data_IF_610557737675
#
_entry.id   IF_610557737675
#
_cell.length_a   1.000
_cell.length_b   1.000
_cell.length_c   1.000
_cell.angle_alpha   90.00
_cell.angle_beta   90.00
_cell.angle_gamma   90.00
#
_symmetry.space_group_name_H-M   'P 1'
#
loop_
_entity.id
_entity.type
_entity.pdbx_description
1 polymer ?
#
# COMPACT_ATOMS: atom_id res chain seq x y z
N UNK A 1 31.91 7.84 -17.07
CA UNK A 1 30.93 6.53 -16.73
C UNK A 1 29.89 6.34 -17.33
N UNK A 2 30.22 5.00 -17.83
CA UNK A 2 28.73 4.31 -18.80
C UNK A 2 27.33 3.92 -17.46
N UNK A 3 26.44 4.40 -17.40
CA UNK A 3 25.62 3.85 -16.82
C UNK A 3 25.13 2.16 -17.33
N UNK A 4 26.01 1.27 -16.65
CA UNK A 4 25.60 0.07 -16.96
C UNK A 4 23.99 -0.42 -17.10
N UNK A 5 23.52 -0.47 -18.37
CA UNK A 5 22.27 -0.58 -18.72
C UNK A 5 21.54 -1.83 -17.98
N UNK A 6 21.02 -1.84 -17.05
CA UNK A 6 20.71 -2.77 -15.93
C UNK A 6 19.77 -4.26 -16.73
N UNK A 7 20.37 -5.23 -17.09
CA UNK A 7 20.06 -6.81 -17.92
C UNK A 7 19.26 -7.04 -17.12
N UNK A 8 18.40 -7.97 -18.12
CA UNK A 8 17.36 -8.92 -17.34
C UNK A 8 17.73 -10.02 -16.54
N UNK A 9 18.81 -10.32 -16.67
CA UNK A 9 19.94 -11.10 -16.04
C UNK A 9 19.85 -10.63 -14.36
N UNK A 10 20.50 -9.89 -14.58
CA UNK A 10 20.76 -8.82 -13.22
C UNK A 10 19.61 -8.31 -12.57
N UNK A 11 18.40 -8.20 -13.27
CA UNK A 11 17.02 -7.88 -12.39
C UNK A 11 16.52 -9.54 -12.02
N UNK A 12 16.56 -10.14 -12.99
CA UNK A 12 16.18 -11.90 -11.98
C UNK A 12 16.97 -12.05 -11.13
N UNK A 13 18.14 -11.57 -10.64
CA UNK A 13 19.43 -12.17 -9.77
C UNK A 13 18.56 -11.28 -8.76
N UNK A 14 18.64 -10.02 -8.84
CA UNK A 14 18.29 -9.14 -7.98
C UNK A 14 16.45 -9.43 -7.20
N UNK A 15 15.70 -9.64 -7.95
CA UNK A 15 14.60 -10.42 -7.39
C UNK A 15 14.49 -11.43 -6.45
N UNK A 16 15.45 -12.56 -7.11
CA UNK A 16 15.73 -13.87 -6.61
C UNK A 16 16.31 -13.40 -5.02
N UNK A 17 17.31 -12.46 -5.25
CA UNK A 17 17.95 -13.04 -3.84
C UNK A 17 16.66 -11.50 -3.01
N UNK A 18 16.08 -10.94 -3.44
CA UNK A 18 15.13 -10.24 -2.40
C UNK A 18 14.09 -11.13 -2.00
N UNK A 19 13.91 -12.02 -2.98
CA UNK A 19 12.82 -13.35 -2.68
C UNK A 19 13.57 -14.21 -1.76
N UNK A 20 14.92 -14.13 -1.25
CA UNK A 20 15.77 -15.23 -0.40
C UNK A 20 16.13 -16.41 -1.09
N UNK A 21 15.94 -16.69 -2.10
CA UNK A 21 15.96 -17.76 -2.86
C UNK A 21 17.68 -18.03 -3.13
N UNK A 22 17.87 -19.32 -3.60
CA UNK A 22 18.91 -19.44 -4.52
C UNK A 22 18.69 -20.15 -5.62
N UNK A 23 19.49 -20.19 -6.40
CA UNK A 23 19.46 -20.76 -7.58
C UNK A 23 19.13 -21.69 -8.14
N UNK A 24 19.06 -22.67 -7.18
CA UNK A 24 18.54 -24.15 -7.21
C UNK A 24 17.24 -23.93 -7.04
N UNK A 25 17.18 -23.26 -5.74
CA UNK A 25 15.28 -22.97 -5.40
C UNK A 25 14.32 -22.85 -7.06
N UNK A 26 14.91 -21.49 -7.38
CA UNK A 26 14.48 -20.69 -8.58
C UNK A 26 14.32 -21.90 -9.71
N UNK A 27 14.95 -22.58 -10.11
CA UNK A 27 15.58 -23.43 -11.34
C UNK A 27 14.66 -24.75 -10.68
N UNK A 28 13.85 -25.20 -9.42
CA UNK A 28 13.17 -25.78 -9.33
C UNK A 28 12.17 -25.57 -9.44
N UNK A 29 11.83 -24.39 -8.69
CA UNK A 29 10.03 -23.48 -9.32
C UNK A 29 9.90 -23.05 -10.66
N UNK A 30 11.06 -22.95 -11.42
CA UNK A 30 10.70 -22.47 -12.93
C UNK A 30 10.31 -24.07 -13.88
N UNK A 31 10.99 -25.10 -12.95
CA UNK A 31 11.44 -26.12 -14.12
C UNK A 31 12.22 -26.09 -15.24
N UNK A 32 13.76 -25.52 -14.52
CA UNK A 32 14.16 -25.17 -15.49
C UNK A 32 15.78 -26.38 -14.90
N UNK A 33 17.23 -25.85 -16.25
CA UNK A 33 17.92 -25.88 -15.33
C UNK A 33 18.96 -25.31 -14.41
N UNK A 34 19.55 -25.43 -12.88
CA UNK A 34 20.05 -24.41 -12.56
C UNK A 34 21.30 -23.84 -13.13
N UNK A 35 21.94 -24.41 -14.72
CA UNK A 35 23.20 -23.98 -15.27
C UNK A 35 22.74 -23.27 -15.98
N UNK A 36 21.22 -23.10 -16.87
CA UNK A 36 20.41 -22.40 -17.41
C UNK A 36 20.09 -21.12 -16.51
N UNK A 37 20.02 -21.18 -15.59
CA UNK A 37 19.40 -19.98 -14.87
C UNK A 37 20.91 -19.36 -14.50
N UNK A 38 21.73 -19.63 -14.03
CA UNK A 38 23.25 -19.57 -13.82
C UNK A 38 23.48 -18.46 -15.06
N UNK A 39 23.45 -19.06 -16.51
CA UNK A 39 23.48 -18.49 -17.50
C UNK A 39 23.08 -17.39 -18.26
N UNK A 40 21.71 -17.35 -17.49
CA UNK A 40 20.94 -15.94 -17.82
C UNK A 40 21.00 -15.10 -16.73
N UNK A 41 21.19 -15.15 -15.67
CA UNK A 41 21.38 -14.26 -14.49
C UNK A 41 23.20 -13.53 -14.88
N UNK A 42 24.09 -14.11 -15.47
CA UNK A 42 25.25 -13.64 -15.96
C UNK A 42 25.35 -13.37 -17.28
N UNK A 43 24.38 -13.12 -17.48
CA UNK A 43 24.33 -12.60 -19.25
C UNK A 43 24.82 -13.41 -20.31
N UNK A 44 25.18 -14.82 -20.05
CA UNK A 44 26.08 -15.56 -20.89
C UNK A 44 24.91 -16.40 -21.70
N UNK A 45 23.38 -16.24 -21.60
CA UNK A 45 22.47 -16.76 -22.40
C UNK A 45 21.07 -15.45 -22.66
N UNK A 46 20.43 -15.35 -23.33
CA UNK A 46 19.33 -14.29 -23.74
C UNK A 46 18.06 -14.93 -23.00
N UNK A 47 17.40 -14.81 -22.17
CA UNK A 47 15.81 -15.48 -21.92
C UNK A 47 15.22 -15.37 -23.23
N UNK A 48 13.89 -16.55 -23.45
CA UNK A 48 13.07 -16.30 -24.11
C UNK A 48 12.27 -15.63 -23.73
N UNK A 49 10.71 -14.33 -24.30
CA UNK A 49 10.26 -14.00 -23.51
C UNK A 49 9.39 -14.51 -22.58
N UNK A 50 8.81 -15.87 -23.02
CA UNK A 50 8.03 -16.70 -21.90
C UNK A 50 9.29 -17.08 -20.57
N UNK A 51 10.29 -17.37 -21.16
CA UNK A 51 10.99 -17.91 -19.61
C UNK A 51 11.25 -16.18 -18.99
N UNK A 52 10.88 -15.04 -19.17
CA UNK A 52 10.94 -13.85 -18.77
C UNK A 52 9.51 -13.94 -17.88
N UNK A 53 8.73 -14.12 -18.48
CA UNK A 53 7.91 -14.20 -17.58
C UNK A 53 7.11 -15.32 -16.90
N UNK A 54 7.85 -16.15 -17.13
CA UNK A 54 7.73 -17.68 -16.25
C UNK A 54 8.59 -17.62 -14.84
N UNK A 55 9.60 -16.78 -14.81
CA UNK A 55 10.55 -16.49 -13.49
C UNK A 55 10.12 -15.26 -13.40
N UNK A 56 9.59 -14.45 -13.78
CA UNK A 56 8.93 -13.23 -12.95
C UNK A 56 7.74 -13.75 -12.04
N UNK A 57 7.09 -14.43 -13.02
CA UNK A 57 5.60 -15.12 -12.02
C UNK A 57 6.42 -15.93 -10.38
N UNK A 58 7.41 -16.97 -10.62
CA UNK A 58 7.42 -17.87 -9.80
C UNK A 58 8.46 -16.56 -8.50
N UNK A 59 9.16 -15.73 -8.93
CA UNK A 59 9.98 -14.46 -8.11
C UNK A 59 8.83 -13.89 -7.69
N UNK A 60 7.13 -14.10 -7.66
CA UNK A 60 6.61 -13.04 -7.31
C UNK A 60 6.30 -11.50 -7.67
N UNK A 61 7.05 -10.74 -8.92
CA UNK A 61 7.46 -10.11 -9.36
C UNK A 61 6.30 -8.90 -9.09
N UNK A 62 6.33 -7.82 -9.27
CA UNK A 62 4.95 -7.18 -9.04
C UNK A 62 4.90 -6.60 -10.59
N UNK A 63 3.49 -6.14 -11.57
CA UNK A 63 3.31 -6.75 -12.76
C UNK A 63 4.20 -5.08 -13.48
N UNK A 64 4.23 -4.36 -12.97
CA UNK A 64 5.24 -3.22 -12.95
C UNK A 64 6.63 -3.31 -12.93
N UNK A 65 7.34 -3.88 -12.51
CA UNK A 65 8.46 -4.68 -12.23
C UNK A 65 8.40 -5.77 -13.52
N UNK A 66 7.71 -6.76 -13.72
CA UNK A 66 7.52 -7.43 -15.19
C UNK A 66 8.10 -6.83 -16.22
N UNK A 67 6.99 -5.72 -16.58
CA UNK A 67 7.33 -4.59 -17.87
C UNK A 67 8.80 -4.34 -17.89
N UNK A 68 9.40 -3.80 -16.84
CA UNK A 68 11.00 -3.45 -16.51
C UNK A 68 11.90 -4.55 -16.96
N UNK A 69 11.60 -5.76 -16.67
CA UNK A 69 12.12 -6.89 -16.76
C UNK A 69 12.20 -6.97 -18.49
N UNK A 70 11.12 -6.99 -19.01
CA UNK A 70 10.41 -7.32 -20.54
C UNK A 70 11.09 -6.60 -21.27
N UNK A 71 11.75 -5.25 -21.05
CA UNK A 71 11.86 -4.32 -21.88
C UNK A 71 13.15 -4.24 -21.34
N UNK A 72 14.21 -4.58 -20.40
CA UNK A 72 15.66 -5.10 -20.24
C UNK A 72 16.40 -6.38 -20.84
N UNK A 73 15.21 -7.40 -21.11
CA UNK A 73 15.05 -8.34 -21.91
C UNK A 73 14.77 -8.11 -23.73
N UNK A 74 14.40 -7.20 -23.95
CA UNK A 74 14.18 -6.24 -25.25
C UNK A 74 13.19 -6.39 -25.70
N UNK A 75 12.04 -6.69 -25.29
CA UNK A 75 10.71 -6.89 -25.33
C UNK A 75 9.88 -5.44 -25.00
N UNK A 76 9.00 -5.77 -25.86
CA UNK A 76 7.57 -5.36 -25.51
C UNK A 76 6.81 -5.12 -24.01
N UNK A 77 6.59 -4.06 -23.06
CA UNK A 77 5.91 -4.49 -21.90
C UNK A 77 4.26 -5.48 -22.36
N UNK A 78 3.75 -6.34 -21.54
CA UNK A 78 2.78 -6.88 -21.41
C UNK A 78 1.97 -6.74 -20.69
N UNK A 79 1.97 -5.59 -19.34
CA UNK A 79 0.84 -5.29 -18.66
C UNK A 79 0.68 -4.07 -18.52
N UNK A 80 -0.76 -3.22 -19.12
CA UNK A 80 -1.05 -2.07 -19.20
C UNK A 80 -0.77 -1.19 -18.10
N UNK A 81 -0.76 0.23 -18.49
CA UNK A 81 -0.16 0.85 -17.18
C UNK A 81 -0.67 2.67 -17.65
N UNK A 82 -1.86 2.74 -17.27
CA UNK A 82 -2.58 3.73 -17.55
C UNK A 82 -3.13 4.69 -16.33
N UNK A 83 -3.30 5.94 -17.01
CA UNK A 83 -3.82 7.02 -15.41
C UNK A 83 -4.97 6.44 -14.88
N UNK A 84 -5.09 6.81 -13.57
CA UNK A 84 -6.39 6.50 -13.36
C UNK A 84 -7.40 7.35 -13.76
N UNK A 85 -7.60 8.19 -14.65
CA UNK A 85 -8.15 8.90 -15.14
C UNK A 85 -8.58 8.84 -16.76
N UNK A 86 -8.05 7.84 -17.17
CA UNK A 86 -8.08 6.95 -17.94
C UNK A 86 -9.46 6.41 -18.35
N UNK A 87 -10.33 6.68 -19.57
CA UNK A 87 -11.72 6.19 -19.47
C UNK A 87 -11.90 4.84 -19.64
N UNK A 88 -11.00 3.85 -19.64
CA UNK A 88 -10.71 2.58 -19.94
C UNK A 88 -10.70 1.77 -18.45
N UNK A 89 -10.23 2.33 -17.47
CA UNK A 89 -10.32 2.45 -16.08
C UNK A 89 -11.73 2.52 -15.64
N UNK A 90 -12.20 3.48 -16.19
CA UNK A 90 -13.77 4.42 -16.00
C UNK A 90 -14.74 3.02 -15.08
N UNK A 91 -14.86 1.79 -15.88
CA UNK A 91 -15.67 0.64 -15.17
C UNK A 91 -15.53 0.27 -13.79
N UNK A 92 -13.85 0.42 -13.55
CA UNK A 92 -13.10 -0.18 -12.37
C UNK A 92 -13.33 0.56 -11.44
N UNK A 93 -13.09 2.12 -11.59
CA UNK A 93 -13.01 3.22 -11.01
C UNK A 93 -14.67 3.55 -10.02
N UNK A 94 -15.17 3.25 -11.20
CA UNK A 94 -16.95 3.04 -10.79
C UNK A 94 -17.18 2.26 -9.66
N UNK A 95 -16.37 0.92 -9.96
CA UNK A 95 -16.74 -0.01 -8.86
C UNK A 95 -15.73 0.29 -7.36
N UNK A 96 -14.84 1.25 -7.52
CA UNK A 96 -14.51 1.65 -6.23
C UNK A 96 -15.11 2.53 -5.38
N UNK A 97 -15.56 3.41 -6.51
CA UNK A 97 -16.85 4.50 -5.53
C UNK A 97 -17.90 3.43 -5.64
N UNK A 98 -18.66 2.11 -5.98
CA UNK A 98 -19.57 1.55 -5.28
C UNK A 98 -19.00 1.13 -4.05
N UNK A 99 -18.41 0.53 -3.96
CA UNK A 99 -17.65 -0.14 -2.72
C UNK A 99 -17.57 1.28 -1.51
N UNK A 100 -16.59 2.66 -1.69
CA UNK A 100 -16.64 3.39 -0.89
C UNK A 100 -17.81 4.23 -0.51
N UNK A 101 -18.65 4.17 -1.97
CA UNK A 101 -19.97 4.33 -1.24
C UNK A 101 -20.82 3.39 -0.12
N UNK A 102 -21.28 2.72 -0.22
CA UNK A 102 -21.62 1.13 -0.16
C UNK A 102 -20.89 1.13 1.83
N UNK A 103 -19.62 1.74 1.80
CA UNK A 103 -18.86 1.69 3.27
C UNK A 103 -19.35 2.34 4.68
N UNK A 104 -20.36 3.67 3.81
CA UNK A 104 -21.07 4.50 4.48
C UNK A 104 -22.44 4.52 5.17
N UNK A 105 -22.10 4.38 6.40
CA UNK A 105 -21.60 6.14 7.07
C UNK A 105 -20.04 5.28 7.92
N UNK A 106 -19.35 4.46 7.78
CA UNK A 106 -18.15 4.45 7.99
C UNK A 106 -17.49 4.79 7.01
N UNK A 107 -15.88 5.36 8.12
CA UNK A 107 -14.51 5.85 6.62
C UNK A 107 -14.11 4.58 6.30
N UNK A 108 -14.03 5.22 4.26
CA UNK A 108 -12.70 4.52 3.41
C UNK A 108 -12.66 5.25 2.64
N UNK A 109 -10.84 4.95 2.53
CA UNK A 109 -10.56 5.54 1.00
C UNK A 109 -9.76 4.79 0.45
N UNK A 110 -9.73 5.29 -0.92
CA UNK A 110 -8.51 4.43 -1.87
C UNK A 110 -7.13 5.01 -2.34
N UNK A 111 -6.16 3.91 -1.94
CA UNK A 111 -4.88 4.44 -2.72
C UNK A 111 -4.18 4.03 -3.57
N UNK A 112 -3.46 4.44 -4.23
CA UNK A 112 -2.58 4.58 -5.21
C UNK A 112 -1.06 3.50 -4.37
N UNK A 113 -0.16 2.90 -5.00
CA UNK A 113 0.49 2.38 -4.86
C UNK A 113 1.72 2.72 -3.64
N UNK A 114 1.61 3.96 -3.64
CA UNK A 114 2.56 5.17 -2.94
C UNK A 114 1.48 5.61 -1.89
N UNK A 115 0.70 5.28 -1.43
CA UNK A 115 -0.23 5.64 -0.29
C UNK A 115 -0.80 6.93 -0.44
N UNK A 116 -0.94 7.13 -1.94
CA UNK A 116 -1.43 8.64 -2.27
C UNK A 116 -3.43 8.31 -2.17
N UNK A 117 -3.44 8.94 -1.77
CA UNK A 117 -5.48 9.53 -1.59
C UNK A 117 -5.56 9.82 -3.43
N UNK A 118 -6.53 8.77 -3.72
CA UNK A 118 -7.25 8.97 -4.88
C UNK A 118 -8.72 9.31 -4.87
N UNK A 119 -9.57 8.34 -4.06
CA UNK A 119 -10.40 8.65 -3.49
C UNK A 119 -11.33 8.33 -2.29
N UNK A 120 -11.80 8.82 -1.28
CA UNK A 120 -12.67 8.44 -0.30
C UNK A 120 -14.14 8.69 -0.28
N UNK A 121 -14.90 7.90 0.43
CA UNK A 121 -15.98 8.69 1.36
C UNK A 121 -16.29 9.71 2.02
N UNK A 122 -17.58 10.10 2.29
CA UNK A 122 -17.70 11.00 2.46
C UNK A 122 -17.80 11.32 4.08
N UNK A 123 -17.77 9.92 4.88
CA UNK A 123 -17.60 9.61 6.32
C UNK A 123 -15.81 10.33 6.50
N UNK A 124 -15.05 10.44 5.61
CA UNK A 124 -13.61 10.45 5.94
C UNK A 124 -13.66 12.32 6.32
N UNK A 125 -14.88 13.29 5.98
CA UNK A 125 -14.33 14.55 6.11
C UNK A 125 -14.27 14.97 7.67
N UNK A 126 -15.64 14.57 8.54
CA UNK A 126 -15.33 14.96 9.78
C UNK A 126 -13.44 14.88 10.58
N UNK A 127 -12.97 13.84 10.07
CA UNK A 127 -11.97 13.72 10.74
C UNK A 127 -10.66 14.59 10.29
N UNK A 128 -11.04 14.83 9.13
CA UNK A 128 -9.57 16.11 8.78
C UNK A 128 -9.78 17.81 9.21
N UNK A 129 -10.89 17.89 9.85
CA UNK A 129 -11.28 18.99 10.36
C UNK A 129 -10.43 19.80 11.03
N UNK A 130 -9.33 19.14 11.99
CA UNK A 130 -8.39 19.14 12.82
C UNK A 130 -7.21 19.44 12.07
N UNK A 131 -6.92 19.32 11.27
CA UNK A 131 -5.24 19.11 10.75
C UNK A 131 -4.95 20.92 10.44
N UNK A 132 -4.06 20.49 11.48
CA UNK A 132 -3.05 22.35 11.66
C UNK A 132 -1.94 22.35 10.36
N UNK A 133 -1.56 20.99 9.58
CA UNK A 133 -1.07 20.96 8.64
C UNK A 133 -1.54 20.89 7.17
N UNK A 134 -1.85 21.94 6.73
CA UNK A 134 -2.81 22.07 5.51
C UNK A 134 -2.07 21.81 4.63
N UNK A 135 -0.76 21.97 4.56
CA UNK A 135 -0.18 21.01 3.40
C UNK A 135 0.07 19.48 3.40
N UNK A 136 -0.74 18.68 4.55
CA UNK A 136 -1.03 17.63 4.01
C UNK A 136 -1.98 17.09 3.42
N UNK A 137 -3.10 17.97 3.03
CA UNK A 137 -4.37 18.16 2.77
C UNK A 137 -4.12 18.82 1.35
N UNK A 138 -3.12 19.37 0.89
CA UNK A 138 -2.93 19.26 -0.73
C UNK A 138 -2.30 18.16 -1.70
N UNK A 139 -3.26 17.97 -2.81
CA UNK A 139 -2.88 17.18 -3.31
C UNK A 139 -1.33 17.33 -4.05
N UNK A 140 -0.70 16.18 -4.38
CA UNK A 140 -1.17 14.53 -4.04
C UNK A 140 -1.27 14.11 -2.01
N UNK A 141 -2.52 13.63 -1.61
CA UNK A 141 -2.29 13.87 -0.30
C UNK A 141 -1.68 12.13 0.48
N UNK A 142 -0.58 12.14 0.97
CA UNK A 142 -0.41 10.78 0.99
C UNK A 142 -0.91 10.61 2.73
N UNK A 143 -1.91 9.39 2.50
CA UNK A 143 -2.21 8.99 3.66
C UNK A 143 -1.60 8.59 5.19
N UNK A 144 -0.25 7.91 4.64
CA UNK A 144 0.75 7.60 5.95
C UNK A 144 0.91 8.93 6.54
N UNK A 145 1.83 9.78 5.73
CA UNK A 145 2.22 11.35 6.12
C UNK A 145 0.87 11.64 7.39
N UNK A 146 -0.15 11.90 6.46
CA UNK A 146 -1.53 12.77 7.04
C UNK A 146 -1.51 12.03 8.37
N UNK A 147 -1.33 10.35 8.48
CA UNK A 147 -1.75 10.17 9.79
C UNK A 147 -0.77 9.77 10.86
N UNK A 148 0.25 9.91 10.70
CA UNK A 148 1.61 9.99 11.23
C UNK A 148 2.32 11.11 11.33
N UNK A 149 2.28 12.34 10.67
CA UNK A 149 2.61 13.69 10.61
C UNK A 149 2.41 14.40 12.46
N UNK A 150 3.42 15.31 12.97
CA UNK A 150 2.91 15.66 14.15
C UNK A 150 1.36 16.47 13.86
N UNK A 151 1.28 17.36 12.49
CA UNK A 151 0.62 18.56 11.68
C UNK A 151 -0.92 18.00 11.83
N UNK A 152 -0.92 16.74 11.35
CA UNK A 152 -1.65 15.53 11.13
C UNK A 152 -2.61 15.52 11.47
N UNK A 153 -3.38 14.05 11.68
CA UNK A 153 -4.03 13.22 12.47
C UNK A 153 -3.34 12.69 14.06
N UNK A 154 -1.67 12.40 13.98
CA UNK A 154 -1.19 11.56 14.80
C UNK A 154 -1.42 12.10 16.40
N UNK A 155 -1.56 13.64 16.47
CA UNK A 155 -2.05 14.37 17.69
C UNK A 155 -3.22 13.37 18.61
N UNK A 156 -4.07 13.49 17.62
CA UNK A 156 -5.53 12.06 17.85
C UNK A 156 -5.55 11.02 18.45
N UNK A 157 -4.36 10.42 17.63
CA UNK A 157 -4.34 8.90 18.07
C UNK A 157 -4.22 8.15 19.30
N UNK A 158 -4.92 7.80 19.78
CA UNK A 158 -4.49 7.78 21.50
C UNK A 158 -3.64 6.40 21.58
N UNK A 159 -3.65 5.47 20.98
CA UNK A 159 -2.55 4.72 20.32
C UNK A 159 -1.60 4.82 19.90
N UNK A 160 -1.19 5.95 19.17
CA UNK A 160 -0.26 6.18 18.41
C UNK A 160 0.92 5.14 18.09
N UNK A 161 1.57 4.89 19.55
CA UNK A 161 3.06 3.84 18.94
C UNK A 161 2.25 2.17 18.81
N UNK A 162 1.49 2.01 18.98
CA UNK A 162 0.96 0.79 18.38
C UNK A 162 0.63 0.82 17.00
N UNK A 163 -0.25 2.01 16.80
CA UNK A 163 -1.05 2.46 15.03
C UNK A 163 0.62 2.66 14.43
N UNK A 164 1.08 2.95 14.67
CA UNK A 164 2.59 3.90 14.10
C UNK A 164 3.41 2.85 13.71
N UNK A 165 3.81 1.62 15.11
CA UNK A 165 4.37 0.67 14.49
C UNK A 165 3.89 -0.41 13.51
N UNK A 166 2.52 -0.63 13.43
CA UNK A 166 1.61 -1.66 12.85
C UNK A 166 1.92 -1.21 11.59
N UNK A 167 1.80 0.17 11.23
CA UNK A 167 1.99 1.04 10.05
C UNK A 167 3.23 0.87 9.42
N UNK A 168 4.50 1.15 9.94
CA UNK A 168 5.89 0.40 9.46
C UNK A 168 5.84 -0.55 9.25
N UNK A 169 5.43 -1.31 9.97
CA UNK A 169 5.63 -3.19 9.95
C UNK A 169 4.74 -3.57 8.16
N UNK A 170 3.44 -2.89 7.94
CA UNK A 170 2.83 -2.90 7.40
C UNK A 170 3.77 -2.94 5.84
N UNK A 171 4.26 -1.09 5.94
CA UNK A 171 5.27 -0.56 4.80
C UNK A 171 6.22 -1.50 4.40
N UNK A 172 6.98 -1.98 5.70
CA UNK A 172 8.09 -3.03 5.24
C UNK A 172 7.91 -4.15 4.64
N UNK A 173 6.79 -4.72 4.78
CA UNK A 173 6.36 -5.89 3.90
C UNK A 173 6.31 -5.34 2.47
N UNK A 174 5.27 -4.29 2.73
CA UNK A 174 5.50 -4.04 0.74
C UNK A 174 6.94 -3.57 0.34
N UNK A 175 7.83 -2.77 0.87
CA UNK A 175 9.29 -2.70 0.39
C UNK A 175 9.96 -3.80 0.33
N UNK A 176 9.37 -5.07 1.02
CA UNK A 176 10.35 -6.23 0.70
C UNK A 176 9.75 -6.66 -0.55
N UNK A 177 8.11 -6.88 -0.96
CA UNK A 177 8.00 -7.35 -1.65
C UNK A 177 7.57 -6.44 -3.12
N UNK A 178 7.84 -5.02 -2.91
CA UNK A 178 7.94 -4.21 -4.44
C UNK A 178 9.19 -3.77 -4.76
N UNK A 179 10.28 -3.50 -4.07
CA UNK A 179 11.40 -3.11 -4.30
C UNK A 179 11.40 -1.35 -4.81
N UNK A 180 10.28 -0.77 -4.60
CA UNK A 180 10.19 0.34 -4.34
C UNK A 180 10.80 1.38 -4.00
N UNK A 181 11.80 2.30 -4.55
CA UNK A 181 12.94 3.28 -3.62
C UNK A 181 11.52 4.13 -3.23
N UNK A 182 10.44 4.65 -3.99
CA UNK A 182 10.06 5.55 -3.10
C UNK A 182 9.24 5.50 -1.61
N UNK A 183 8.84 3.83 -1.84
CA UNK A 183 8.56 3.45 -0.52
C UNK A 183 9.55 3.54 0.55
N UNK A 184 10.56 3.11 0.02
CA UNK A 184 11.53 2.98 0.80
C UNK A 184 11.93 4.20 1.54
N UNK A 185 11.88 5.39 0.55
CA UNK A 185 12.13 6.63 1.65
C UNK A 185 11.16 7.12 2.28
N UNK A 186 9.86 7.14 2.03
CA UNK A 186 8.49 6.73 2.65
C UNK A 186 8.84 6.71 3.79
N UNK A 187 9.60 5.26 4.32
CA UNK A 187 9.52 4.42 5.53
C UNK A 187 10.36 5.26 6.18
N UNK A 188 11.61 5.52 5.73
CA UNK A 188 12.74 6.63 6.25
C UNK A 188 12.62 7.93 6.97
N UNK A 189 11.10 8.25 6.23
CA UNK A 189 10.81 9.46 6.36
C UNK A 189 10.08 9.30 7.74
N UNK A 190 8.87 8.33 7.38
CA UNK A 190 8.07 8.12 8.57
C UNK A 190 8.37 7.86 9.96
N UNK A 191 9.54 7.12 10.00
CA UNK A 191 10.49 6.79 10.89
C UNK A 191 11.24 8.00 11.72
N UNK A 192 11.36 9.14 11.36
CA UNK A 192 11.25 10.48 11.77
C UNK A 192 10.51 11.31 12.75
N UNK A 193 8.99 10.66 12.29
CA UNK A 193 8.29 11.32 13.44
C UNK A 193 7.95 11.26 13.96
N UNK A 194 7.38 11.64 15.42
CA UNK A 194 7.55 11.32 16.87
C UNK A 194 6.59 10.01 16.67
N UNK A 195 6.52 8.87 18.00
CA UNK A 195 6.20 8.01 18.76
C UNK A 195 4.72 8.59 19.65
N UNK A 196 4.21 9.67 20.28
CA UNK A 196 3.59 10.28 21.14
C UNK A 196 4.10 9.59 22.42
N UNK A 197 5.58 9.53 22.53
CA UNK A 197 6.39 9.13 24.18
C UNK A 197 6.14 10.48 25.09
N UNK A 198 4.92 11.35 25.29
CA UNK A 198 5.21 12.42 26.01
C UNK A 198 4.02 11.76 27.10
N UNK A 199 4.43 11.12 28.06
CA UNK A 199 3.89 11.04 29.42
C UNK A 199 2.71 9.60 29.80
N UNK A 200 2.44 8.78 28.49
CA UNK A 200 0.97 8.14 28.55
C UNK A 200 1.77 5.95 29.00
N UNK A 201 1.65 5.65 29.98
CA UNK A 201 1.87 4.49 30.30
C UNK A 201 1.99 3.39 29.27
N UNK A 202 2.42 2.39 28.44
CA UNK A 202 2.05 1.80 27.35
C UNK A 202 0.65 0.84 27.62
N UNK A 203 -0.47 1.04 27.12
CA UNK A 203 -1.31 0.05 27.55
C UNK A 203 -1.28 -1.45 27.29
N UNK A 204 -1.37 -2.43 27.93
CA UNK A 204 -0.95 -3.60 27.41
C UNK A 204 -1.39 -4.06 26.37
N UNK A 205 -0.63 -4.46 25.24
CA UNK A 205 -1.08 -4.80 23.93
C UNK A 205 -1.43 -6.38 23.99
N UNK A 206 -2.24 -6.75 24.17
CA UNK A 206 -3.13 -7.74 24.08
C UNK A 206 -2.53 -8.71 23.40
N UNK A 207 -1.61 -9.90 23.80
CA UNK A 207 -0.95 -10.23 23.31
C UNK A 207 -1.60 -11.03 21.83
N UNK A 208 -3.06 -12.06 21.85
CA UNK A 208 -3.90 -12.85 21.27
C UNK A 208 -4.58 -11.55 20.14
N UNK A 209 -4.43 -10.41 20.32
CA UNK A 209 -4.88 -9.26 19.56
C UNK A 209 -4.54 -9.80 17.76
N UNK A 210 -6.41 -9.89 17.32
CA UNK A 210 -6.17 -10.63 15.65
C UNK A 210 -5.54 -9.34 14.89
N UNK A 211 -6.44 -8.18 15.17
CA UNK A 211 -5.55 -6.70 14.76
C UNK A 211 -5.58 -5.56 15.70
N UNK A 212 -4.88 -4.87 15.58
CA UNK A 212 -4.19 -3.49 15.96
C UNK A 212 -5.75 -2.51 15.71
N UNK A 213 -6.24 -2.29 16.38
CA UNK A 213 -7.36 -0.88 16.66
C UNK A 213 -6.75 0.32 16.34
N UNK A 214 -6.97 1.13 15.04
CA UNK A 214 -7.01 2.57 15.60
C UNK A 214 -8.29 3.17 16.44
N UNK A 215 -7.41 3.65 17.53
CA UNK A 215 -7.95 4.81 18.86
C UNK A 215 -8.15 6.07 18.28
N UNK A 216 -9.12 6.91 17.72
CA UNK A 216 -9.04 7.87 17.46
C UNK A 216 -9.98 8.85 18.50
N UNK A 217 -9.33 9.96 18.99
CA UNK A 217 -9.91 11.02 19.85
C UNK A 217 -10.92 11.81 18.76
N UNK A 218 -12.04 12.13 19.31
CA UNK A 218 -13.27 12.95 18.58
C UNK A 218 -14.03 13.55 19.60
N UNK A 219 -13.73 14.89 19.72
CA UNK A 219 -14.85 15.32 20.64
C UNK A 219 -13.89 14.85 21.95
N UNK A 220 -15.19 14.60 22.88
CA UNK A 220 -14.61 14.22 24.27
C UNK A 220 -15.06 12.43 24.21
N UNK A 221 -14.88 11.85 22.81
CA UNK A 221 -14.89 10.34 22.95
C UNK A 221 -13.92 9.86 22.14
N UNK A 222 -14.24 9.16 22.25
CA UNK A 222 -12.61 7.92 21.55
C UNK A 222 -13.08 6.91 21.01
N UNK A 223 -12.98 6.93 19.70
CA UNK A 223 -13.47 5.98 18.53
C UNK A 223 -12.57 4.70 18.18
N UNK A 224 -12.84 3.79 18.08
CA UNK A 224 -12.10 2.21 17.51
C UNK A 224 -12.80 1.55 16.04
N UNK A 225 -11.47 1.74 15.17
CA UNK A 225 -11.64 1.31 14.07
C UNK A 225 -10.82 -0.06 13.87
N UNK A 226 -11.81 -1.04 12.94
CA UNK A 226 -10.61 -2.02 12.53
C UNK A 226 -11.27 -1.57 11.14
N UNK A 227 -9.28 -1.80 10.82
CA UNK A 227 -8.80 -1.75 9.56
C UNK A 227 -9.10 -3.07 8.53
N UNK A 228 -9.58 -2.53 7.03
CA UNK A 228 -9.06 -3.77 6.37
C UNK A 228 -8.74 -3.22 5.21
N UNK A 229 -7.65 -3.71 4.64
CA UNK A 229 -7.36 -3.43 3.10
C UNK A 229 -7.59 -4.17 2.16
N UNK A 230 -8.67 -4.09 0.68
CA UNK A 230 -9.40 -4.61 0.39
C UNK A 230 -8.38 -4.68 -0.74
N UNK A 231 -7.72 -5.21 -2.22
CA UNK A 231 -7.34 -5.40 -3.37
C UNK A 231 -7.44 -6.16 -4.60
N UNK A 232 -7.74 -5.80 -5.87
CA UNK A 232 -8.03 -6.88 -7.03
C UNK A 232 -6.90 -7.37 -6.52
N UNK A 233 -7.86 -9.03 -7.25
CA UNK A 233 -7.23 -10.36 -6.65
C UNK A 233 -6.45 -10.56 -7.72
N UNK A 234 -6.99 -10.13 -9.57
CA UNK A 234 -6.14 -10.99 -10.30
C UNK A 234 -5.97 -10.06 -11.72
N UNK A 235 -5.60 -8.57 -11.43
CA UNK A 235 -5.67 -7.46 -11.86
C UNK A 235 -4.79 -8.07 -13.33
N UNK A 236 -5.67 -7.59 -14.97
CA UNK A 236 -4.62 -7.77 -15.96
C UNK A 236 -4.07 -6.07 -16.37
N UNK A 237 -3.83 -5.80 -15.28
CA UNK A 237 -3.32 -3.85 -15.45
C UNK A 237 -2.52 -3.53 -14.28
N UNK A 238 -1.77 -2.89 -14.47
CA UNK A 238 -0.67 -2.82 -13.46
C UNK A 238 -1.49 -1.97 -12.21
N UNK A 239 -1.72 -0.64 -12.76
CA UNK A 239 -3.03 0.38 -12.15
C UNK A 239 -3.76 -0.18 -11.27
N UNK A 240 -4.66 -0.99 -11.45
CA UNK A 240 -5.55 -1.63 -10.65
C UNK A 240 -4.83 -3.24 -9.57
N UNK A 241 -3.42 -3.20 -10.42
CA UNK A 241 -2.90 -4.17 -9.53
C UNK A 241 -2.12 -3.27 -7.80
N UNK A 242 -2.54 -1.66 -8.01
CA UNK A 242 -1.36 -1.48 -7.44
C UNK A 242 -2.56 0.00 -6.96
N UNK A 243 -3.71 -0.14 -6.76
CA UNK A 243 -5.11 0.12 -5.67
C UNK A 243 -5.36 -0.54 -4.79
N UNK A 244 -5.81 0.13 -3.48
CA UNK A 244 -6.46 -0.81 -2.38
C UNK A 244 -6.86 0.53 -2.00
N UNK A 245 -8.13 -0.22 -1.44
CA UNK A 245 -9.22 0.07 -0.70
C UNK A 245 -9.69 0.30 0.79
N UNK A 246 -8.77 1.13 1.85
CA UNK A 246 -8.85 0.77 3.22
C UNK A 246 -10.45 1.32 3.85
N UNK A 247 -10.78 0.13 4.60
CA UNK A 247 -11.78 0.40 5.59
C UNK A 247 -12.05 0.26 6.36
N UNK A 248 -12.65 1.41 7.68
CA UNK A 248 -12.70 1.40 8.86
C UNK A 248 -14.16 0.96 9.59
N UNK A 249 -13.74 -0.15 9.55
CA UNK A 249 -15.01 -0.75 10.65
C UNK A 249 -14.91 -0.27 12.04
N UNK A 250 -16.11 0.42 12.77
CA UNK A 250 -16.15 0.25 14.02
C UNK A 250 -16.01 -0.98 14.96
N UNK A 251 -14.93 -0.78 15.57
CA UNK A 251 -14.72 -1.93 16.59
C UNK A 251 -15.92 -1.90 17.80
N UNK A 252 -16.77 -1.39 17.97
CA UNK A 252 -17.71 -0.65 19.49
C UNK A 252 -18.81 -0.55 18.71
N UNK A 253 -20.24 -0.91 19.39
CA UNK A 253 -20.95 -0.04 19.23
C UNK A 253 -21.28 1.36 19.43
N UNK A 254 -20.32 1.53 20.60
CA UNK A 254 -20.40 3.10 20.59
C UNK A 254 -19.91 3.87 19.73
N UNK A 255 -18.57 3.38 18.82
CA UNK A 255 -17.84 3.95 17.74
C UNK A 255 -19.00 3.48 16.48
N UNK A 256 -19.68 3.04 16.07
CA UNK A 256 -21.00 2.98 15.47
C UNK A 256 -22.10 4.12 15.45
N UNK A 257 -22.34 4.11 16.48
CA UNK A 257 -23.49 5.31 17.14
C UNK A 257 -22.90 6.62 16.87
N UNK A 258 -21.50 7.07 17.02
CA UNK A 258 -21.28 8.24 16.78
C UNK A 258 -21.42 8.32 15.31
N UNK A 259 -20.56 7.69 14.44
CA UNK A 259 -20.86 7.31 13.03
C UNK A 259 -22.14 7.92 12.14
N UNK A 260 -22.92 6.99 12.83
CA UNK A 260 -24.28 7.03 12.32
C UNK A 260 -24.57 8.43 12.38
N UNK A 261 -24.37 9.58 13.79
CA UNK A 261 -25.29 10.44 14.24
C UNK A 261 -23.95 11.66 13.40
N UNK A 262 -22.70 11.20 12.85
CA UNK A 262 -22.01 12.03 12.44
C UNK A 262 -22.44 12.41 10.55
N UNK A 263 -22.55 11.19 10.40
CA UNK A 263 -23.70 11.13 8.85
C UNK A 263 -24.70 11.69 8.86
N UNK A 264 -25.59 11.88 10.11
CA UNK A 264 -27.25 12.43 9.98
C UNK A 264 -26.83 14.08 9.72
N UNK A 265 -25.57 14.12 10.99
CA UNK A 265 -25.33 16.19 10.76
C UNK A 265 -24.78 16.67 9.22
N UNK A 266 -23.94 15.55 8.59
CA UNK A 266 -23.31 15.78 7.46
C UNK A 266 -24.92 16.15 6.70
N UNK A 267 -25.92 15.25 6.11
CA UNK A 267 -26.43 15.24 5.27
C UNK A 267 -28.05 16.55 5.53
N UNK A 268 -27.50 17.33 7.30
CA UNK A 268 -28.37 18.57 7.51
C UNK A 268 -27.50 19.37 7.33
N UNK A 269 -26.38 19.51 7.08
CA UNK A 269 -25.80 20.92 6.53
C UNK A 269 -25.59 20.52 5.01
N UNK A 270 -25.95 19.77 4.05
CA UNK A 270 -25.67 19.30 2.56
C UNK A 270 -27.11 19.66 2.29
#
# INVERSE_FOLDING_TARGET
MTTAQTSAGSLIREWRTRRRMSQLDLAMEAEISQRHLSFVESGRAAPSRDMVLHLAEQLSIPLRQRNQLLLAAGFAPSFGERSLTDTTLAPAMAAVEIVLKGHEPFPALAVDRHWNLVSANAAIAPFLADVSEASLLTPPVNVLRLSLHPGGIAPRIVNLQEWRTHLLERLKHQNDASGDPVLVELERELRTYPSGLRGSRPSPVEPNAIVHPLRLAHGDQVLSFISTITVFGTPLDVTLSELAIESFFPADEQTRTVLVRLAKEQAELS
#
